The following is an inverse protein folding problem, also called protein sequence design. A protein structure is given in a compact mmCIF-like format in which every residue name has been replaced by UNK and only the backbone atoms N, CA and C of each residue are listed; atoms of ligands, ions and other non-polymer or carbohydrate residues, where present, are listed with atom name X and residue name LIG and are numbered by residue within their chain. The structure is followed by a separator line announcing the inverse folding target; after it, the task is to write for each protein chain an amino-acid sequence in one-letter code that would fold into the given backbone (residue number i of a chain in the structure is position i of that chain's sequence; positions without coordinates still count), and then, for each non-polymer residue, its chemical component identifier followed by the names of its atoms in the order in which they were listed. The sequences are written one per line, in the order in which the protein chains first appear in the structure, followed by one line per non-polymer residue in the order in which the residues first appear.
data_IF_861441995981
#
_entry.id   IF_861441995981
#
_cell.length_a   1.000
_cell.length_b   1.000
_cell.length_c   1.000
_cell.angle_alpha   90.00
_cell.angle_beta   90.00
_cell.angle_gamma   90.00
#
_symmetry.space_group_name_H-M   'P 1'
#
loop_
_entity.id
_entity.type
_entity.pdbx_description
1 polymer ?
#
# COMPACT_ATOMS: atom_id res chain seq x y z
N UNK A 1 4.60 3.95 -9.35
CA UNK A 1 3.96 3.95 -8.91
C UNK A 1 3.26 4.45 -7.65
N UNK A 2 2.14 5.55 -7.80
CA UNK A 2 1.80 5.94 -6.50
C UNK A 2 1.31 5.36 -4.96
N UNK A 3 1.82 4.95 -4.43
CA UNK A 3 1.60 4.25 -3.27
C UNK A 3 0.37 4.83 -2.24
N UNK A 4 0.21 6.31 -2.42
CA UNK A 4 -0.74 7.02 -1.69
C UNK A 4 -2.14 7.13 -2.49
N UNK A 5 -2.08 7.28 -4.25
CA UNK A 5 -3.20 7.14 -4.82
C UNK A 5 -3.77 5.35 -4.42
N UNK A 6 -3.19 4.64 -4.03
CA UNK A 6 -3.65 3.11 -4.25
C UNK A 6 -4.46 3.07 -2.91
N UNK A 7 -3.33 3.51 -1.34
CA UNK A 7 -4.00 3.54 -0.59
C UNK A 7 -5.06 4.19 -0.32
N UNK A 8 -5.40 5.54 -0.64
CA UNK A 8 -6.86 6.55 -0.86
C UNK A 8 -7.69 5.29 -1.52
N UNK A 9 -7.46 5.25 -2.97
CA UNK A 9 -8.67 4.11 -3.76
C UNK A 9 -9.56 2.96 -2.59
N UNK A 10 -8.21 2.75 -1.38
CA UNK A 10 -8.75 1.38 -0.92
C UNK A 10 -9.61 1.94 0.71
N UNK A 11 -9.66 3.26 0.65
CA UNK A 11 -9.59 4.16 1.84
C UNK A 11 -9.24 3.79 2.91
N UNK A 12 -7.72 3.41 2.92
CA UNK A 12 -7.18 2.45 4.01
C UNK A 12 -6.41 4.02 4.59
N UNK A 13 -6.09 3.48 5.97
CA UNK A 13 -4.98 4.47 6.74
C UNK A 13 -3.57 3.97 6.46
N UNK A 14 -2.83 4.93 6.91
CA UNK A 14 -1.28 4.45 6.38
C UNK A 14 -1.03 2.99 7.37
N UNK A 15 -1.34 2.53 8.60
CA UNK A 15 -1.37 1.53 9.09
C UNK A 15 -1.76 0.71 9.27
N UNK A 16 -3.11 0.85 8.32
CA UNK A 16 -4.00 -0.58 7.74
C UNK A 16 -2.84 -1.39 6.70
N UNK A 17 -2.86 -0.04 5.63
CA UNK A 17 -2.46 -0.47 4.37
C UNK A 17 -0.91 -1.12 4.71
N UNK A 18 -0.32 -0.79 6.15
CA UNK A 18 1.20 -1.10 6.55
C UNK A 18 1.02 -2.83 6.56
N UNK A 19 -0.03 -3.14 7.83
CA UNK A 19 -0.63 -4.13 8.07
C UNK A 19 -0.93 -5.50 7.17
N UNK A 20 -1.50 -4.71 5.73
CA UNK A 20 -1.34 -5.78 4.58
C UNK A 20 -0.80 -5.80 4.19
N UNK A 21 0.53 -4.96 4.26
CA UNK A 21 1.67 -5.75 3.13
C UNK A 21 2.32 -6.16 4.38
N UNK A 22 2.14 -5.78 5.45
CA UNK A 22 3.69 -6.67 6.35
C UNK A 22 4.29 -5.94 6.49
N UNK A 23 4.06 -4.33 6.90
CA UNK A 23 5.22 -3.36 6.82
C UNK A 23 4.67 -2.50 7.72
N UNK A 24 6.65 -2.22 8.26
CA UNK A 24 6.21 -1.10 9.40
C UNK A 24 5.43 0.53 8.60
N UNK A 25 4.49 1.27 9.47
CA UNK A 25 3.69 2.68 8.94
C UNK A 25 4.94 3.22 8.55
N UNK A 26 6.14 3.27 9.18
CA UNK A 26 6.95 4.23 8.73
C UNK A 26 7.85 3.95 7.21
N UNK A 27 7.50 2.73 6.79
CA UNK A 27 8.06 2.41 5.43
C UNK A 27 7.09 2.62 4.63
N UNK A 28 5.67 2.73 4.74
CA UNK A 28 4.45 3.50 4.09
C UNK A 28 4.64 4.95 3.96
N UNK A 29 5.34 5.10 4.99
CA UNK A 29 5.24 6.79 4.64
C UNK A 29 6.56 7.30 4.16
N UNK A 30 7.48 6.23 4.13
CA UNK A 30 9.29 7.06 2.75
C UNK A 30 8.36 6.28 1.80
N UNK A 31 7.63 5.58 1.32
CA UNK A 31 7.52 5.29 0.37
C UNK A 31 6.78 6.21 -0.65
N UNK A 32 5.57 6.78 0.07
CA UNK A 32 4.68 7.68 -0.20
C UNK A 32 5.23 9.20 -0.39
N UNK A 33 6.28 9.40 0.49
CA UNK A 33 6.92 10.75 0.04
C UNK A 33 8.45 10.45 -0.60
N UNK A 34 8.41 9.45 -1.10
CA UNK A 34 9.43 9.29 -2.65
C UNK A 34 11.10 8.76 -1.64
N UNK A 35 11.13 9.04 -0.30
CA UNK A 35 12.27 9.00 0.53
C UNK A 35 13.05 7.42 0.12
N UNK A 36 12.09 6.31 -0.14
CA UNK A 36 12.97 4.78 -0.08
C UNK A 36 12.07 4.34 -1.24
N UNK A 37 13.19 3.62 -1.96
CA UNK A 37 12.52 2.59 -3.14
C UNK A 37 12.09 1.15 -2.71
N UNK A 38 10.85 1.25 -2.94
CA UNK A 38 9.97 0.25 -2.77
C UNK A 38 10.70 -1.40 -3.56
N UNK A 39 11.26 -2.15 -2.53
CA UNK A 39 11.79 -3.71 -3.45
C UNK A 39 10.61 -3.99 -4.16
N UNK A 40 11.09 -5.27 -4.93
CA UNK A 40 10.28 -6.17 -5.88
C UNK A 40 9.51 -6.92 -4.95
N UNK A 41 9.03 -7.61 -4.10
CA UNK A 41 8.84 -8.23 -3.15
C UNK A 41 7.71 -7.50 -2.73
N UNK A 42 7.74 -6.35 -2.22
CA UNK A 42 6.60 -5.82 -1.19
C UNK A 42 5.71 -4.55 -2.76
N UNK A 43 6.28 -4.89 -4.23
CA UNK A 43 5.49 -4.42 -5.23
C UNK A 43 4.51 -5.38 -5.24
N UNK A 44 4.77 -6.51 -5.77
CA UNK A 44 4.16 -7.78 -5.71
C UNK A 44 2.52 -7.67 -4.82
N UNK A 45 2.96 -7.95 -3.24
CA UNK A 45 2.32 -7.76 -2.44
C UNK A 45 1.06 -7.00 -2.41
N UNK A 46 1.65 -5.42 -3.35
CA UNK A 46 0.41 -4.87 -3.90
C UNK A 46 -0.31 -4.53 -4.73
N UNK A 47 0.29 -5.22 -5.74
CA UNK A 47 -0.22 -5.85 -6.81
C UNK A 47 -1.21 -6.54 -6.61
N UNK A 48 -1.09 -7.36 -5.23
CA UNK A 48 -1.87 -9.09 -5.25
C UNK A 48 -3.31 -7.85 -4.04
N UNK A 49 -2.55 -7.30 -3.06
CA UNK A 49 -3.48 -6.46 -2.82
C UNK A 49 -4.67 -5.31 -3.91
N UNK A 50 -4.53 -4.85 -4.66
CA UNK A 50 -5.27 -4.42 -5.33
C UNK A 50 -6.11 -5.56 -6.33
N UNK A 51 -5.66 -6.40 -6.62
CA UNK A 51 -6.62 -7.32 -7.11
C UNK A 51 -7.72 -7.89 -6.56
N UNK A 52 -7.39 -8.04 -5.41
CA UNK A 52 -8.24 -8.17 -3.95
C UNK A 52 -9.37 -7.35 -3.72
N UNK A 53 -9.08 -6.21 -3.74
CA UNK A 53 -10.30 -4.77 -3.28
C UNK A 53 -11.64 -4.78 -4.30
N UNK A 54 -12.19 -6.00 -5.13
CA UNK A 54 -13.38 -5.83 -5.19
C UNK A 54 -14.62 -6.34 -4.49
N UNK A 55 -14.00 -6.14 -3.25
CA UNK A 55 -15.00 -6.11 -1.58
C UNK A 55 -14.98 -5.16 -1.20
N UNK A 56 -16.06 -4.40 -1.12
CA UNK A 56 -16.38 -2.88 -0.02
C UNK A 56 -16.60 -1.53 -1.47
N UNK A 57 -16.79 -1.54 -2.58
CA UNK A 57 -17.73 -0.43 -2.86
C UNK A 57 -19.66 -0.97 -2.42
N UNK A 58 -19.43 -0.05 -1.43
CA UNK A 58 -21.32 -0.49 -0.53
C UNK A 58 -21.57 1.50 -0.74
#
# INVERSE_FOLDING_TARGET
MNIKAIREKAMLTQDEFAKLVGVSRWTVFKWENGLCEISEKNKEKIKKLKNNTKICQK
#
